data_IF_837870770542
#
_entry.id   IF_837870770542
#
_cell.length_a   1.000
_cell.length_b   1.000
_cell.length_c   1.000
_cell.angle_alpha   90.00
_cell.angle_beta   90.00
_cell.angle_gamma   90.00
#
_symmetry.space_group_name_H-M   'P 1'
#
loop_
_entity.id
_entity.type
_entity.pdbx_description
1 polymer ?
#
# COMPACT_ATOMS: atom_id res chain seq x y z
N UNK A 1 -9.51 -26.71 -6.88
CA UNK A 1 -8.13 -26.74 -6.71
C UNK A 1 -7.60 -25.78 -7.97
N UNK A 2 -6.25 -25.05 -7.53
CA UNK A 2 -5.98 -23.89 -8.16
C UNK A 2 -6.10 -24.19 -9.38
N UNK A 3 -5.33 -25.67 -10.07
CA UNK A 3 -5.23 -25.92 -11.50
C UNK A 3 -7.00 -25.09 -12.14
N UNK A 4 -7.66 -25.87 -11.27
CA UNK A 4 -9.15 -25.96 -12.17
C UNK A 4 -9.99 -24.07 -12.15
N UNK A 5 -9.13 -23.30 -11.32
CA UNK A 5 -9.63 -21.94 -11.36
C UNK A 5 -8.95 -20.96 -12.12
N UNK A 6 -7.45 -21.77 -12.56
CA UNK A 6 -6.79 -21.02 -12.90
C UNK A 6 -7.12 -21.29 -14.92
N UNK A 7 -7.87 -22.19 -14.92
CA UNK A 7 -8.64 -22.87 -16.31
C UNK A 7 -9.57 -22.03 -16.61
N UNK A 8 -10.33 -22.23 -15.55
CA UNK A 8 -11.60 -21.05 -15.23
C UNK A 8 -11.13 -19.84 -15.90
N UNK A 9 -10.71 -19.10 -15.05
CA UNK A 9 -10.23 -17.91 -15.35
C UNK A 9 -9.75 -17.45 -16.87
N UNK A 10 -8.82 -18.22 -17.41
CA UNK A 10 -8.06 -18.74 -18.67
C UNK A 10 -9.41 -18.70 -20.09
N UNK A 11 -10.27 -19.18 -19.70
CA UNK A 11 -11.67 -19.25 -20.33
C UNK A 11 -12.38 -18.20 -20.38
N UNK A 12 -12.17 -17.37 -19.58
CA UNK A 12 -13.34 -16.38 -19.41
C UNK A 12 -12.67 -15.07 -19.98
N UNK A 13 -11.05 -15.08 -19.22
CA UNK A 13 -10.19 -13.96 -19.51
C UNK A 13 -8.81 -14.43 -20.35
N UNK A 14 -8.26 -14.10 -21.25
CA UNK A 14 -7.06 -14.51 -22.04
C UNK A 14 -6.11 -14.02 -20.92
N UNK A 15 -5.70 -14.53 -20.19
CA UNK A 15 -4.22 -14.55 -19.11
C UNK A 15 -2.95 -13.11 -19.60
N UNK A 16 -2.79 -13.50 -21.02
CA UNK A 16 -1.77 -12.61 -21.78
C UNK A 16 -1.97 -11.39 -22.06
N UNK A 17 -3.66 -10.97 -22.64
CA UNK A 17 -4.58 -9.85 -22.83
C UNK A 17 -4.41 -8.70 -21.60
N UNK A 18 -4.99 -10.21 -20.78
CA UNK A 18 -4.83 -9.27 -19.15
C UNK A 18 -3.77 -8.41 -19.12
N UNK A 19 -3.06 -9.40 -18.62
CA UNK A 19 -1.67 -9.20 -18.78
C UNK A 19 -1.09 -7.52 -19.11
N UNK A 20 -1.31 -7.78 -20.42
CA UNK A 20 -1.45 -6.41 -21.51
C UNK A 20 -1.69 -5.52 -21.01
N UNK A 21 -3.46 -5.58 -20.68
CA UNK A 21 -4.44 -4.23 -20.35
C UNK A 21 -3.59 -3.82 -18.62
N UNK A 22 -3.17 -4.78 -17.95
CA UNK A 22 -2.61 -4.53 -16.57
C UNK A 22 -1.75 -3.42 -17.07
N UNK A 23 -0.47 -3.57 -17.96
CA UNK A 23 0.51 -2.47 -17.99
C UNK A 23 0.55 -1.45 -18.82
N UNK A 24 -0.82 -1.56 -19.61
CA UNK A 24 -0.98 -0.45 -20.56
C UNK A 24 -1.95 0.61 -19.81
N UNK A 25 -2.94 0.29 -18.76
CA UNK A 25 -3.06 0.86 -17.70
C UNK A 25 -2.58 1.82 -17.08
N UNK A 26 -0.83 2.21 -16.93
CA UNK A 26 -0.46 2.83 -16.74
C UNK A 26 -0.22 3.39 -15.24
N UNK A 27 -0.50 2.73 -14.10
CA UNK A 27 -0.68 2.73 -12.79
C UNK A 27 0.53 3.21 -12.76
N UNK A 28 -0.13 4.68 -11.66
CA UNK A 28 0.41 5.45 -11.72
C UNK A 28 1.48 5.50 -10.31
N UNK A 29 2.58 5.18 -10.40
CA UNK A 29 3.42 4.92 -9.35
C UNK A 29 2.98 5.81 -8.20
N UNK A 30 3.35 5.20 -6.72
CA UNK A 30 2.71 5.46 -5.87
C UNK A 30 3.75 7.02 -5.18
N UNK A 31 3.43 8.41 -5.49
CA UNK A 31 4.24 9.39 -4.89
C UNK A 31 5.10 9.10 -4.22
N UNK A 32 6.60 9.82 -3.74
CA UNK A 32 7.01 9.65 -2.82
C UNK A 32 6.74 10.89 -1.63
N UNK A 33 6.35 9.91 -0.58
CA UNK A 33 6.33 9.84 1.26
C UNK A 33 7.19 11.01 1.69
N UNK A 34 7.22 12.07 2.09
CA UNK A 34 8.12 12.77 2.85
C UNK A 34 7.71 12.59 4.39
N UNK A 35 8.82 13.07 5.11
CA UNK A 35 8.18 13.11 6.78
C UNK A 35 6.95 13.70 7.29
N UNK A 36 6.77 15.09 6.31
CA UNK A 36 5.77 15.81 6.53
C UNK A 36 4.14 14.94 6.07
N UNK A 37 4.27 14.57 5.05
CA UNK A 37 3.29 13.49 4.26
C UNK A 37 2.89 12.61 5.19
N UNK A 38 3.90 11.67 5.93
CA UNK A 38 3.90 10.62 6.66
C UNK A 38 3.23 11.07 8.06
N UNK A 39 3.27 12.01 8.85
CA UNK A 39 2.53 12.51 9.64
C UNK A 39 1.16 13.22 9.37
N UNK A 40 1.29 13.40 8.41
CA UNK A 40 -0.58 14.28 7.89
C UNK A 40 -0.95 12.79 8.26
N UNK A 41 -0.69 11.90 7.52
CA UNK A 41 -1.40 10.60 7.49
C UNK A 41 -2.02 10.12 8.30
N UNK A 42 -0.85 9.80 9.31
CA UNK A 42 -1.07 9.33 10.71
C UNK A 42 -1.96 10.23 11.47
N UNK A 43 -1.88 11.47 11.73
CA UNK A 43 -2.82 12.30 12.26
C UNK A 43 -3.72 12.31 11.58
N UNK A 44 -4.53 12.03 10.12
CA UNK A 44 -5.93 11.76 9.61
C UNK A 44 -6.75 11.20 10.23
N UNK A 45 -6.03 9.88 10.21
CA UNK A 45 -6.03 8.44 11.15
C UNK A 45 -6.18 8.55 12.65
N UNK A 46 -5.65 9.22 12.97
CA UNK A 46 -5.87 9.61 14.52
C UNK A 46 -5.22 8.72 15.52
N UNK A 47 -3.99 7.38 14.26
CA UNK A 47 -3.30 6.81 15.38
C UNK A 47 -1.71 7.38 15.51
N UNK A 48 -1.56 6.24 16.74
CA UNK A 48 0.05 6.43 17.12
C UNK A 48 1.27 6.15 15.90
N UNK A 49 2.35 6.24 16.29
CA UNK A 49 3.56 5.91 15.33
C UNK A 49 4.02 4.49 15.75
N UNK A 50 3.50 3.98 16.78
CA UNK A 50 3.02 2.56 17.21
C UNK A 50 2.06 1.43 16.46
N UNK A 51 0.63 2.01 16.30
CA UNK A 51 -0.07 1.56 15.75
C UNK A 51 0.08 1.46 13.54
N UNK A 52 0.85 2.89 13.53
CA UNK A 52 0.87 2.71 12.15
C UNK A 52 1.76 1.77 11.45
N UNK A 53 3.04 2.05 12.40
CA UNK A 53 3.83 1.00 11.97
C UNK A 53 3.41 -0.71 12.05
N UNK A 54 3.13 -0.98 13.34
CA UNK A 54 1.81 -2.05 12.91
C UNK A 54 0.67 -2.51 12.00
N UNK A 55 0.41 -1.40 11.66
CA UNK A 55 -0.77 -1.51 10.07
C UNK A 55 0.36 -1.49 8.79
N UNK A 56 1.31 -1.19 8.72
CA UNK A 56 2.18 -1.45 7.79
C UNK A 56 3.46 -2.64 7.76
N UNK A 57 3.29 -3.31 8.96
CA UNK A 57 4.29 -4.50 9.18
C UNK A 57 5.90 -4.02 9.51
N UNK A 58 5.95 -2.77 9.88
CA UNK A 58 7.28 -2.49 10.16
C UNK A 58 7.57 -2.37 11.64
N UNK A 59 9.15 -2.01 12.11
CA UNK A 59 9.30 -1.88 13.19
C UNK A 59 9.03 -0.06 13.35
N UNK A 60 8.64 0.20 14.60
CA UNK A 60 8.29 1.55 15.10
C UNK A 60 9.49 2.40 14.53
N UNK A 61 11.15 2.12 15.05
CA UNK A 61 11.80 2.40 14.70
C UNK A 61 12.53 3.04 13.36
N UNK A 62 12.18 2.27 12.41
CA UNK A 62 11.70 2.44 10.94
C UNK A 62 10.75 3.50 10.40
N UNK A 63 9.46 3.92 11.46
CA UNK A 63 8.52 4.44 11.06
C UNK A 63 9.13 5.83 11.59
N UNK A 64 9.81 5.79 12.47
CA UNK A 64 10.48 7.08 13.48
C UNK A 64 11.47 7.41 12.57
N UNK A 65 12.33 6.70 11.70
CA UNK A 65 13.14 7.54 10.66
C UNK A 65 12.46 7.84 9.91
N UNK A 66 11.97 7.54 9.50
CA UNK A 66 10.80 8.17 8.06
C UNK A 66 9.98 9.29 8.24
N UNK A 67 9.80 9.95 10.16
CA UNK A 67 9.24 10.83 9.87
C UNK A 67 9.99 11.92 10.86
N UNK A 68 11.28 11.58 10.62
CA UNK A 68 12.54 12.13 10.85
C UNK A 68 13.08 12.69 9.79
N UNK A 69 12.94 12.35 8.58
CA UNK A 69 13.67 12.41 7.45
C UNK A 69 14.73 12.03 6.94
N UNK A 70 14.91 10.95 7.43
CA UNK A 70 16.37 10.29 7.89
C UNK A 70 16.05 9.50 6.17
N UNK A 71 15.23 8.61 6.43
CA UNK A 71 15.00 7.28 5.45
C UNK A 71 13.70 7.35 4.51
N UNK A 72 13.63 7.33 3.69
CA UNK A 72 11.96 7.36 2.64
C UNK A 72 11.22 5.46 2.65
N UNK A 73 9.73 5.69 2.89
CA UNK A 73 9.57 4.40 2.35
C UNK A 73 9.80 3.87 1.80
N UNK A 74 9.97 2.46 1.30
CA UNK A 74 10.21 1.70 -0.07
C UNK A 74 9.04 1.73 -0.71
N UNK A 75 8.98 0.59 -2.33
CA UNK A 75 7.96 0.94 -3.17
C UNK A 75 6.59 0.51 -2.26
N UNK A 76 6.62 -1.09 -1.47
CA UNK A 76 5.61 -1.15 -0.73
C UNK A 76 4.72 -0.41 -0.12
N UNK A 77 5.71 0.26 1.37
CA UNK A 77 5.11 0.66 2.23
C UNK A 77 4.60 2.12 1.41
N UNK A 78 5.03 2.86 0.44
CA UNK A 78 4.86 3.98 -0.32
C UNK A 78 2.92 3.70 -0.86
N UNK A 79 2.79 2.16 -1.25
CA UNK A 79 2.05 2.08 -2.12
C UNK A 79 0.67 1.77 -0.81
N UNK A 80 0.99 1.52 0.10
CA UNK A 80 0.03 1.17 1.76
C UNK A 80 -0.07 2.29 2.28
N UNK A 81 0.89 3.67 2.11
CA UNK A 81 0.71 4.96 2.90
C UNK A 81 -0.41 5.62 1.77
N UNK A 82 -0.31 5.62 0.32
CA UNK A 82 -1.26 6.00 -0.18
C UNK A 82 -2.86 5.45 -0.62
N UNK A 83 -2.95 4.12 -0.21
CA UNK A 83 -3.92 3.14 0.18
C UNK A 83 -4.46 3.79 1.17
N UNK A 84 -4.12 3.97 2.28
CA UNK A 84 -4.44 4.77 3.87
C UNK A 84 -4.76 5.79 3.55
N UNK A 85 -4.14 6.55 2.99
CA UNK A 85 -4.25 8.21 2.75
C UNK A 85 -5.87 8.28 1.93
N UNK A 86 -6.08 7.38 0.73
CA UNK A 86 -7.32 7.54 -0.36
C UNK A 86 -8.23 6.88 0.52
N UNK A 87 -8.18 5.81 1.41
CA UNK A 87 -9.53 5.12 2.00
C UNK A 87 -9.50 5.28 3.51
N UNK A 88 -8.55 5.36 4.05
CA UNK A 88 -8.09 5.52 5.95
C UNK A 88 -8.92 4.52 6.13
N UNK A 89 -9.82 4.82 7.23
CA UNK A 89 -10.46 3.67 8.25
C UNK A 89 -10.93 2.13 7.23
N UNK A 90 -10.94 2.57 6.27
CA UNK A 90 -11.56 1.09 5.68
C UNK A 90 -10.23 -0.31 5.37
N UNK A 91 -8.85 0.93 5.23
CA UNK A 91 -7.56 0.01 4.81
C UNK A 91 -7.27 -0.68 6.38
N UNK A 92 -7.72 0.34 7.47
CA UNK A 92 -7.40 -0.04 8.92
C UNK A 92 -7.93 -1.06 9.10
N UNK A 93 -9.55 -0.88 8.85
CA UNK A 93 -10.40 -2.19 8.97
C UNK A 93 -9.71 -3.55 8.71
N UNK A 94 -9.48 -3.74 7.67
CA UNK A 94 -8.57 -4.98 6.85
C UNK A 94 -7.53 -5.41 7.60
N UNK A 95 -6.92 -4.48 8.17
CA UNK A 95 -5.58 -5.00 9.27
C UNK A 95 -5.62 -5.54 10.54
N UNK A 96 -6.90 -4.57 11.12
CA UNK A 96 -7.19 -5.12 12.50
C UNK A 96 -8.09 -6.04 12.71
#
# INVERSE_FOLDING_TARGET
MVEDELLELSKVMDVSESMRKFDELKYPLPKQYNAADIKKIRNKIHVSQAVLAHILNIKPTTLQKWEMGINKPNGASARLLQLIDKKGKEVIQLVI
#
